data_IF_042089381628
#
_entry.id   IF_042089381628
#
_cell.length_a   1.000
_cell.length_b   1.000
_cell.length_c   1.000
_cell.angle_alpha   90.00
_cell.angle_beta   90.00
_cell.angle_gamma   90.00
#
_symmetry.space_group_name_H-M   'P 1'
#
loop_
_entity.id
_entity.type
_entity.pdbx_description
1 polymer ?
2 non-polymer ?
3 non-polymer ?
4 non-polymer ?
5 water ?
#
# COMPACT_ATOMS: atom_id res chain seq x y z
N UNK A 1 6.98 -5.03 31.78
CA UNK A 1 6.65 -5.94 30.68
C UNK A 1 7.79 -5.97 29.67
N UNK A 2 7.79 -6.97 28.80
CA UNK A 2 8.87 -7.08 27.82
C UNK A 2 8.59 -6.28 26.56
N UNK A 3 9.59 -6.19 25.70
CA UNK A 3 9.52 -5.43 24.48
C UNK A 3 8.41 -5.97 23.58
N UNK A 4 7.63 -5.07 22.99
CA UNK A 4 6.63 -5.47 22.02
C UNK A 4 6.72 -4.54 20.83
N UNK A 5 6.79 -5.10 19.62
CA UNK A 5 6.95 -4.28 18.42
C UNK A 5 5.73 -3.39 18.18
N UNK A 6 5.97 -2.25 17.54
CA UNK A 6 4.90 -1.33 17.16
C UNK A 6 4.95 -1.03 15.68
N UNK A 7 3.84 -1.18 14.97
CA UNK A 7 3.76 -0.71 13.60
C UNK A 7 3.68 0.80 13.59
N UNK A 8 4.40 1.42 12.67
CA UNK A 8 4.48 2.88 12.63
C UNK A 8 3.73 3.50 11.46
N UNK A 9 3.89 2.93 10.27
CA UNK A 9 3.24 3.48 9.08
C UNK A 9 3.25 2.46 7.96
N UNK A 10 2.41 2.70 6.95
CA UNK A 10 2.34 1.84 5.79
C UNK A 10 2.76 2.54 4.51
N UNK A 11 3.39 1.80 3.60
CA UNK A 11 3.76 2.32 2.29
C UNK A 11 3.10 1.50 1.22
N UNK A 12 2.11 2.08 0.54
CA UNK A 12 1.54 1.37 -0.62
C UNK A 12 2.56 1.21 -1.75
N UNK A 13 2.42 0.12 -2.50
CA UNK A 13 3.26 -0.09 -3.67
C UNK A 13 2.39 -0.17 -4.92
N UNK A 14 2.57 0.78 -5.84
CA UNK A 14 1.86 0.75 -7.10
C UNK A 14 2.61 -0.13 -8.08
N UNK A 15 1.92 -0.58 -9.12
CA UNK A 15 2.51 -1.46 -10.12
C UNK A 15 2.62 -0.74 -11.46
N UNK A 16 3.63 -1.05 -12.25
CA UNK A 16 3.72 -0.42 -13.57
C UNK A 16 4.52 -1.26 -14.53
N UNK A 17 4.13 -1.24 -15.80
CA UNK A 17 4.99 -1.82 -16.80
C UNK A 17 6.20 -0.92 -17.00
N UNK A 18 6.01 0.39 -16.80
CA UNK A 18 7.07 1.37 -16.99
C UNK A 18 7.22 2.24 -15.72
N UNK A 19 8.14 1.86 -14.84
CA UNK A 19 8.28 2.56 -13.56
C UNK A 19 8.71 4.02 -13.74
N UNK A 20 9.70 4.30 -14.59
CA UNK A 20 10.18 5.68 -14.70
C UNK A 20 9.10 6.66 -15.20
N UNK A 21 8.31 6.26 -16.20
CA UNK A 21 7.23 7.11 -16.71
C UNK A 21 6.16 7.34 -15.67
N UNK A 22 5.85 6.30 -14.91
CA UNK A 22 4.83 6.40 -13.87
C UNK A 22 5.33 7.29 -12.75
N UNK A 23 6.58 7.10 -12.35
CA UNK A 23 7.15 7.95 -11.32
C UNK A 23 7.21 9.42 -11.77
N UNK A 24 7.53 9.66 -13.03
CA UNK A 24 7.61 11.04 -13.52
C UNK A 24 6.24 11.73 -13.38
N UNK A 25 5.17 10.96 -13.58
CA UNK A 25 3.80 11.47 -13.41
C UNK A 25 3.56 11.89 -11.95
N UNK A 26 3.93 11.02 -11.02
CA UNK A 26 3.70 11.31 -9.61
C UNK A 26 4.51 12.54 -9.17
N UNK A 27 5.70 12.72 -9.73
CA UNK A 27 6.51 13.88 -9.41
C UNK A 27 6.04 15.14 -10.12
N UNK A 28 6.00 15.10 -11.46
CA UNK A 28 5.80 16.32 -12.23
C UNK A 28 4.33 16.75 -12.37
N UNK A 29 3.41 15.79 -12.39
CA UNK A 29 1.98 16.13 -12.44
C UNK A 29 1.39 16.29 -11.03
N UNK A 30 1.65 15.33 -10.13
CA UNK A 30 1.00 15.35 -8.83
C UNK A 30 1.82 16.06 -7.74
N UNK A 31 3.03 16.49 -8.08
CA UNK A 31 3.81 17.27 -7.15
C UNK A 31 4.45 16.53 -5.98
N UNK A 32 4.66 15.23 -6.13
CA UNK A 32 5.42 14.48 -5.15
C UNK A 32 6.92 14.73 -5.29
N UNK A 33 7.64 14.44 -4.22
CA UNK A 33 9.09 14.59 -4.15
C UNK A 33 9.76 13.24 -4.44
N UNK A 34 10.80 13.24 -5.27
CA UNK A 34 11.51 12.00 -5.59
C UNK A 34 12.30 11.51 -4.38
N UNK A 35 12.24 10.20 -4.12
CA UNK A 35 13.09 9.58 -3.11
C UNK A 35 14.19 8.78 -3.78
N UNK A 36 13.79 7.92 -4.71
CA UNK A 36 14.76 7.12 -5.46
C UNK A 36 14.15 6.58 -6.74
N UNK A 37 15.01 6.17 -7.67
CA UNK A 37 14.55 5.56 -8.90
C UNK A 37 15.59 4.58 -9.40
N UNK A 38 15.11 3.37 -9.69
CA UNK A 38 15.87 2.36 -10.41
C UNK A 38 14.94 1.83 -11.48
N UNK A 39 15.48 1.01 -12.37
CA UNK A 39 14.70 0.44 -13.45
C UNK A 39 13.44 -0.26 -12.95
N UNK A 40 13.56 -1.01 -11.85
CA UNK A 40 12.43 -1.82 -11.41
C UNK A 40 11.67 -1.27 -10.21
N UNK A 41 12.15 -0.17 -9.64
CA UNK A 41 11.63 0.22 -8.34
C UNK A 41 11.87 1.71 -8.13
N UNK A 42 10.82 2.44 -7.82
CA UNK A 42 10.96 3.86 -7.53
C UNK A 42 10.17 4.24 -6.28
N UNK A 43 10.51 5.38 -5.70
CA UNK A 43 9.79 5.85 -4.52
C UNK A 43 9.60 7.35 -4.59
N UNK A 44 8.45 7.83 -4.10
CA UNK A 44 8.14 9.24 -4.05
C UNK A 44 7.51 9.53 -2.70
N UNK A 45 7.47 10.80 -2.32
CA UNK A 45 6.78 11.17 -1.09
C UNK A 45 6.19 12.56 -1.18
N UNK A 46 5.18 12.82 -0.38
CA UNK A 46 4.62 14.16 -0.27
C UNK A 46 4.13 14.35 1.16
N UNK A 47 4.56 15.44 1.80
CA UNK A 47 4.30 15.67 3.22
C UNK A 47 4.69 14.47 4.07
N UNK A 48 5.78 13.82 3.70
CA UNK A 48 6.27 12.68 4.44
C UNK A 48 5.52 11.38 4.21
N UNK A 49 4.47 11.43 3.40
CA UNK A 49 3.69 10.24 3.05
C UNK A 49 4.32 9.57 1.83
N UNK A 50 4.74 8.31 1.99
CA UNK A 50 5.53 7.60 0.97
C UNK A 50 4.70 6.69 0.09
N UNK A 51 5.13 6.56 -1.16
CA UNK A 51 4.48 5.69 -2.16
C UNK A 51 5.58 5.06 -2.99
N UNK A 52 5.53 3.74 -3.20
CA UNK A 52 6.54 3.06 -4.02
C UNK A 52 5.92 2.61 -5.32
N UNK A 53 6.76 2.33 -6.32
CA UNK A 53 6.32 1.88 -7.63
C UNK A 53 7.21 0.74 -8.05
N UNK A 54 6.61 -0.42 -8.35
CA UNK A 54 7.38 -1.62 -8.71
C UNK A 54 7.02 -2.12 -10.09
N UNK A 55 8.03 -2.58 -10.84
CA UNK A 55 7.77 -3.11 -12.17
C UNK A 55 7.02 -4.44 -12.15
N UNK A 56 6.15 -4.60 -13.14
CA UNK A 56 5.45 -5.86 -13.42
C UNK A 56 5.45 -6.08 -14.92
N UNK A 57 5.10 -7.29 -15.33
CA UNK A 57 5.12 -7.62 -16.76
C UNK A 57 3.72 -7.73 -17.36
N UNK A 58 2.70 -7.75 -16.50
CA UNK A 58 1.34 -8.03 -16.95
C UNK A 58 0.44 -6.86 -16.57
N UNK A 59 -0.18 -6.24 -17.57
CA UNK A 59 -0.99 -5.04 -17.34
C UNK A 59 -2.21 -5.34 -16.44
N UNK A 60 -2.56 -6.60 -16.28
CA UNK A 60 -3.67 -6.95 -15.39
C UNK A 60 -3.34 -6.52 -13.95
N UNK A 61 -2.06 -6.52 -13.58
CA UNK A 61 -1.70 -6.17 -12.20
C UNK A 61 -1.98 -4.70 -11.86
N UNK A 62 -1.40 -3.72 -12.60
CA UNK A 62 -1.79 -2.36 -12.22
C UNK A 62 -3.28 -2.08 -12.38
N UNK A 63 -3.93 -2.72 -13.36
CA UNK A 63 -5.37 -2.54 -13.56
C UNK A 63 -6.20 -3.10 -12.40
N UNK A 64 -5.55 -3.79 -11.46
CA UNK A 64 -6.24 -4.26 -10.27
C UNK A 64 -5.60 -3.77 -8.99
N UNK A 65 -4.68 -2.83 -9.12
CA UNK A 65 -3.95 -2.31 -7.96
C UNK A 65 -4.52 -0.98 -7.50
N UNK A 66 -4.66 -0.82 -6.19
CA UNK A 66 -5.21 0.39 -5.57
C UNK A 66 -4.42 0.81 -4.34
N UNK A 67 -4.64 2.05 -3.90
CA UNK A 67 -4.10 2.52 -2.63
C UNK A 67 -5.06 3.55 -2.09
N UNK A 68 -5.08 3.72 -0.78
CA UNK A 68 -5.80 4.83 -0.19
C UNK A 68 -4.80 5.78 0.42
N UNK A 69 -4.99 7.08 0.19
CA UNK A 69 -4.16 8.08 0.84
C UNK A 69 -5.06 9.03 1.62
N UNK A 70 -4.80 9.22 2.91
CA UNK A 70 -5.60 10.10 3.74
C UNK A 70 -5.09 11.50 3.60
N UNK A 71 -5.99 12.47 3.56
CA UNK A 71 -5.62 13.85 3.31
C UNK A 71 -6.39 14.83 4.17
N UNK A 72 -5.83 16.02 4.36
CA UNK A 72 -6.57 17.14 4.93
C UNK A 72 -6.75 18.18 3.84
N UNK A 73 -7.96 18.74 3.80
CA UNK A 73 -8.37 19.74 2.79
C UNK A 73 -8.39 19.13 1.39
N UNK A 74 -9.33 18.22 1.19
CA UNK A 74 -9.42 17.49 -0.05
C UNK A 74 -9.85 18.40 -1.19
N UNK A 75 -10.63 19.44 -0.89
CA UNK A 75 -11.06 20.36 -1.94
C UNK A 75 -9.85 21.09 -2.54
N UNK A 76 -8.86 21.42 -1.70
CA UNK A 76 -7.73 22.20 -2.17
C UNK A 76 -6.83 21.32 -3.01
N UNK A 77 -6.76 20.04 -2.61
CA UNK A 77 -5.95 19.06 -3.33
C UNK A 77 -6.54 18.84 -4.70
N UNK A 78 -7.85 18.64 -4.74
CA UNK A 78 -8.53 18.42 -6.02
C UNK A 78 -8.39 19.64 -6.93
N UNK A 79 -8.47 20.85 -6.36
CA UNK A 79 -8.31 22.07 -7.14
C UNK A 79 -6.91 22.18 -7.75
N UNK A 80 -5.91 21.82 -6.97
CA UNK A 80 -4.52 21.85 -7.43
C UNK A 80 -4.36 20.97 -8.66
N UNK A 81 -4.88 19.76 -8.58
CA UNK A 81 -4.67 18.80 -9.64
C UNK A 81 -5.63 18.96 -10.82
N UNK A 82 -6.73 19.70 -10.63
CA UNK A 82 -7.67 19.91 -11.73
C UNK A 82 -7.03 20.67 -12.90
N UNK A 83 -5.89 21.31 -12.64
CA UNK A 83 -5.16 22.03 -13.68
C UNK A 83 -4.39 21.07 -14.59
N UNK A 84 -4.15 19.85 -14.11
CA UNK A 84 -3.17 18.99 -14.77
C UNK A 84 -3.66 17.58 -15.05
N UNK A 85 -4.76 17.20 -14.41
CA UNK A 85 -5.34 15.88 -14.60
C UNK A 85 -6.79 15.97 -15.11
N UNK A 86 -7.07 15.26 -16.19
CA UNK A 86 -8.39 15.25 -16.82
C UNK A 86 -9.50 14.78 -15.88
N UNK A 87 -10.68 15.38 -16.02
CA UNK A 87 -11.84 14.96 -15.24
C UNK A 87 -12.62 13.84 -15.96
N UNK A 88 -12.15 13.44 -17.13
CA UNK A 88 -12.87 12.46 -17.93
C UNK A 88 -12.45 11.03 -17.58
N UNK A 89 -12.95 10.54 -16.44
CA UNK A 89 -12.50 9.25 -15.91
C UNK A 89 -12.82 8.09 -16.84
N UNK A 90 -13.93 8.17 -17.56
CA UNK A 90 -14.35 7.07 -18.42
C UNK A 90 -13.41 6.85 -19.61
N UNK A 91 -12.63 7.86 -19.95
CA UNK A 91 -11.63 7.72 -21.01
C UNK A 91 -10.33 7.15 -20.44
N UNK A 92 -10.11 5.86 -20.65
CA UNK A 92 -8.97 5.19 -20.03
C UNK A 92 -7.66 5.37 -20.79
N UNK A 93 -7.67 6.17 -21.85
CA UNK A 93 -6.44 6.39 -22.64
C UNK A 93 -5.54 7.48 -22.04
N UNK A 94 -5.99 8.08 -20.94
CA UNK A 94 -5.22 9.10 -20.22
C UNK A 94 -5.38 8.86 -18.73
N UNK A 95 -4.48 9.43 -17.91
CA UNK A 95 -4.79 9.46 -16.46
C UNK A 95 -6.01 10.35 -16.23
N UNK A 96 -6.76 10.09 -15.17
CA UNK A 96 -7.94 10.90 -14.91
C UNK A 96 -8.22 10.93 -13.43
N UNK A 97 -9.07 11.89 -13.04
CA UNK A 97 -9.44 12.10 -11.66
C UNK A 97 -10.94 12.30 -11.55
N UNK A 98 -11.58 11.60 -10.62
CA UNK A 98 -13.01 11.79 -10.43
C UNK A 98 -13.32 13.07 -9.67
N UNK A 99 -14.60 13.41 -9.63
CA UNK A 99 -15.09 14.40 -8.69
C UNK A 99 -14.98 13.87 -7.27
N UNK A 100 -14.99 14.78 -6.30
CA UNK A 100 -15.08 14.41 -4.90
C UNK A 100 -16.47 13.88 -4.62
N UNK A 101 -16.56 12.72 -3.99
CA UNK A 101 -17.86 12.19 -3.65
C UNK A 101 -17.98 11.88 -2.17
N UNK A 102 -19.22 11.92 -1.68
CA UNK A 102 -19.56 11.48 -0.33
C UNK A 102 -19.45 9.98 -0.20
N UNK A 103 -18.79 9.54 0.86
CA UNK A 103 -18.70 8.12 1.21
C UNK A 103 -19.05 8.01 2.69
N UNK A 104 -19.39 6.80 3.16
CA UNK A 104 -19.78 6.62 4.57
C UNK A 104 -18.73 7.10 5.59
N UNK A 105 -17.46 7.11 5.21
CA UNK A 105 -16.40 7.52 6.13
C UNK A 105 -15.86 8.93 5.89
N UNK A 106 -16.50 9.69 5.00
CA UNK A 106 -16.02 11.03 4.68
C UNK A 106 -16.22 11.40 3.22
N UNK A 107 -15.16 11.93 2.61
CA UNK A 107 -15.22 12.34 1.21
C UNK A 107 -13.97 11.87 0.50
N UNK A 108 -14.09 11.52 -0.76
CA UNK A 108 -12.92 11.06 -1.47
C UNK A 108 -13.06 11.19 -2.97
N UNK A 109 -11.93 11.26 -3.64
CA UNK A 109 -11.93 11.19 -5.08
C UNK A 109 -10.95 10.12 -5.51
N UNK A 110 -11.14 9.57 -6.69
CA UNK A 110 -10.20 8.60 -7.21
C UNK A 110 -9.35 9.19 -8.32
N UNK A 111 -8.10 8.71 -8.41
CA UNK A 111 -7.21 9.14 -9.45
C UNK A 111 -6.55 7.91 -10.08
N UNK A 112 -6.72 7.77 -11.40
CA UNK A 112 -6.09 6.67 -12.13
C UNK A 112 -4.83 7.20 -12.82
N UNK A 113 -3.68 6.60 -12.52
CA UNK A 113 -2.41 7.13 -13.02
C UNK A 113 -2.10 6.49 -14.39
N UNK A 114 -1.01 6.91 -15.06
CA UNK A 114 -0.77 6.39 -16.42
C UNK A 114 -0.52 4.89 -16.50
N UNK A 115 -0.15 4.27 -15.38
CA UNK A 115 0.11 2.83 -15.35
C UNK A 115 -1.18 2.03 -15.14
N UNK A 116 -2.24 2.73 -14.75
CA UNK A 116 -3.53 2.08 -14.52
C UNK A 116 -3.88 1.91 -13.05
N UNK A 117 -2.96 2.25 -12.14
CA UNK A 117 -3.26 2.19 -10.71
C UNK A 117 -4.37 3.17 -10.33
N UNK A 118 -5.23 2.75 -9.40
CA UNK A 118 -6.27 3.63 -8.86
C UNK A 118 -5.99 4.01 -7.41
N UNK A 119 -5.73 5.30 -7.18
CA UNK A 119 -5.44 5.77 -5.85
C UNK A 119 -6.60 6.62 -5.35
N UNK A 120 -7.09 6.29 -4.15
CA UNK A 120 -8.21 7.00 -3.54
C UNK A 120 -7.69 8.02 -2.54
N UNK A 121 -8.02 9.29 -2.75
CA UNK A 121 -7.67 10.35 -1.82
C UNK A 121 -8.88 10.65 -0.96
N UNK A 122 -8.70 10.53 0.35
CA UNK A 122 -9.83 10.46 1.25
C UNK A 122 -9.63 11.39 2.43
N UNK A 123 -10.64 12.21 2.73
CA UNK A 123 -10.63 13.02 3.92
C UNK A 123 -11.69 12.45 4.85
N UNK A 124 -11.23 11.89 5.96
CA UNK A 124 -12.13 11.31 6.95
C UNK A 124 -12.94 12.37 7.68
N UNK A 125 -14.22 12.09 7.86
CA UNK A 125 -15.10 12.98 8.63
C UNK A 125 -14.75 12.95 10.12
N UNK A 126 -15.49 13.77 10.87
CA UNK A 126 -15.44 14.02 12.34
C UNK A 126 -14.93 15.43 12.59
N UNK B 4 -4.76 24.49 3.72
CA UNK B 4 -3.60 23.96 3.00
C UNK B 4 -3.75 22.45 2.80
N UNK B 5 -3.67 22.01 1.56
CA UNK B 5 -3.75 20.57 1.27
C UNK B 5 -2.52 19.84 1.78
N UNK B 6 -2.74 18.81 2.59
CA UNK B 6 -1.67 18.04 3.19
C UNK B 6 -2.03 16.56 3.14
N UNK B 7 -1.13 15.73 2.64
CA UNK B 7 -1.27 14.29 2.74
C UNK B 7 -0.91 13.83 4.15
N UNK B 8 -1.71 12.91 4.71
CA UNK B 8 -1.55 12.51 6.12
C UNK B 8 -0.94 11.12 6.29
N UNK B 9 -1.48 10.13 5.59
CA UNK B 9 -1.00 8.77 5.72
C UNK B 9 -1.39 7.94 4.52
N UNK B 10 -0.72 6.81 4.34
CA UNK B 10 -1.03 5.89 3.27
C UNK B 10 -1.55 4.57 3.76
N UNK B 11 -2.49 3.99 3.01
CA UNK B 11 -3.03 2.67 3.31
C UNK B 11 -2.79 1.74 2.12
N UNK B 12 -1.90 0.75 2.29
CA UNK B 12 -1.73 -0.25 1.23
C UNK B 12 -2.98 -1.10 1.04
N UNK B 13 -3.17 -1.58 -0.19
CA UNK B 13 -4.27 -2.46 -0.51
C UNK B 13 -3.67 -3.77 -1.00
N UNK B 14 -3.85 -4.83 -0.23
CA UNK B 14 -3.47 -6.18 -0.64
C UNK B 14 -4.52 -6.76 -1.56
N UNK B 15 -4.14 -7.75 -2.36
CA UNK B 15 -5.09 -8.42 -3.25
C UNK B 15 -5.34 -9.85 -2.79
N UNK B 16 -6.53 -10.37 -3.09
CA UNK B 16 -6.84 -11.76 -2.76
C UNK B 16 -7.96 -12.30 -3.61
N UNK B 17 -7.87 -13.59 -3.95
CA UNK B 17 -9.01 -14.28 -4.51
C UNK B 17 -10.07 -14.45 -3.44
N UNK B 18 -9.61 -14.65 -2.20
CA UNK B 18 -10.48 -14.88 -1.04
C UNK B 18 -10.16 -13.86 0.05
N UNK B 19 -10.93 -12.77 0.09
CA UNK B 19 -10.68 -11.70 1.06
C UNK B 19 -10.87 -12.19 2.50
N UNK B 20 -11.95 -12.94 2.75
CA UNK B 20 -12.27 -13.33 4.12
C UNK B 20 -11.16 -14.15 4.77
N UNK B 21 -10.70 -15.18 4.07
CA UNK B 21 -9.66 -16.06 4.60
C UNK B 21 -8.34 -15.33 4.78
N UNK B 22 -8.03 -14.41 3.86
CA UNK B 22 -6.82 -13.62 3.97
C UNK B 22 -6.93 -12.68 5.16
N UNK B 23 -8.07 -12.03 5.31
CA UNK B 23 -8.25 -11.18 6.48
C UNK B 23 -8.14 -11.98 7.80
N UNK B 24 -8.71 -13.18 7.84
CA UNK B 24 -8.64 -14.01 9.03
C UNK B 24 -7.18 -14.24 9.46
N UNK B 25 -6.31 -14.46 8.49
CA UNK B 25 -4.89 -14.66 8.77
C UNK B 25 -4.27 -13.42 9.40
N UNK B 26 -4.57 -12.24 8.84
CA UNK B 26 -3.97 -11.01 9.36
C UNK B 26 -4.46 -10.75 10.80
N UNK B 27 -5.69 -11.14 11.10
CA UNK B 27 -6.23 -10.88 12.42
C UNK B 27 -5.73 -11.92 13.41
N UNK B 28 -5.94 -13.19 13.12
CA UNK B 28 -5.73 -14.24 14.10
C UNK B 28 -4.27 -14.65 14.24
N UNK B 29 -3.53 -14.67 13.13
CA UNK B 29 -2.13 -15.05 13.19
C UNK B 29 -1.23 -13.85 13.46
N UNK B 30 -1.49 -12.74 12.78
CA UNK B 30 -0.58 -11.60 12.89
C UNK B 30 -1.02 -10.55 13.91
N UNK B 31 -2.20 -10.70 14.48
CA UNK B 31 -2.61 -9.83 15.58
C UNK B 31 -3.13 -8.47 15.19
N UNK B 32 -3.62 -8.34 13.96
CA UNK B 32 -4.30 -7.13 13.57
C UNK B 32 -5.74 -7.15 14.07
N UNK B 33 -6.39 -5.99 14.04
CA UNK B 33 -7.77 -5.82 14.51
C UNK B 33 -8.70 -5.60 13.31
N UNK B 34 -9.87 -6.23 13.30
CA UNK B 34 -10.77 -6.02 12.16
C UNK B 34 -11.40 -4.64 12.18
N UNK B 35 -11.43 -3.98 11.03
CA UNK B 35 -12.12 -2.70 10.89
C UNK B 35 -13.47 -2.90 10.21
N UNK B 36 -13.47 -3.63 9.09
CA UNK B 36 -14.69 -3.91 8.36
C UNK B 36 -14.44 -5.11 7.45
N UNK B 37 -15.52 -5.74 6.99
CA UNK B 37 -15.44 -6.83 6.04
C UNK B 37 -16.65 -6.88 5.11
N UNK B 38 -16.37 -6.98 3.82
CA UNK B 38 -17.38 -7.31 2.82
C UNK B 38 -16.78 -8.39 1.95
N UNK B 39 -17.59 -9.03 1.12
CA UNK B 39 -17.11 -10.06 0.21
C UNK B 39 -15.92 -9.57 -0.63
N UNK B 40 -15.93 -8.28 -0.98
CA UNK B 40 -14.94 -7.77 -1.93
C UNK B 40 -13.87 -6.88 -1.32
N UNK B 41 -14.00 -6.57 -0.04
CA UNK B 41 -13.17 -5.51 0.53
C UNK B 41 -13.15 -5.60 2.03
N UNK B 42 -11.95 -5.72 2.60
CA UNK B 42 -11.80 -5.81 4.03
C UNK B 42 -10.77 -4.84 4.52
N UNK B 43 -10.83 -4.49 5.79
CA UNK B 43 -9.84 -3.62 6.39
C UNK B 43 -9.42 -4.10 7.77
N UNK B 44 -8.12 -4.05 8.04
CA UNK B 44 -7.56 -4.42 9.33
C UNK B 44 -6.62 -3.32 9.80
N UNK B 45 -6.28 -3.30 11.09
CA UNK B 45 -5.32 -2.33 11.59
C UNK B 45 -4.54 -2.87 12.78
N UNK B 46 -3.36 -2.31 13.00
CA UNK B 46 -2.58 -2.65 14.17
C UNK B 46 -1.75 -1.43 14.52
N UNK B 47 -1.81 -1.01 15.78
CA UNK B 47 -1.14 0.18 16.27
C UNK B 47 -1.53 1.42 15.46
N UNK B 48 -2.77 1.44 14.96
CA UNK B 48 -3.28 2.57 14.21
C UNK B 48 -2.92 2.53 12.73
N UNK B 49 -2.12 1.54 12.33
CA UNK B 49 -1.66 1.41 10.95
C UNK B 49 -2.62 0.52 10.17
N UNK B 50 -3.23 1.07 9.11
CA UNK B 50 -4.31 0.41 8.38
C UNK B 50 -3.81 -0.36 7.17
N UNK B 51 -4.46 -1.51 6.90
CA UNK B 51 -4.24 -2.28 5.68
C UNK B 51 -5.60 -2.69 5.11
N UNK B 52 -5.76 -2.56 3.81
CA UNK B 52 -6.99 -3.02 3.16
C UNK B 52 -6.70 -4.28 2.34
N UNK B 53 -7.74 -5.08 2.09
CA UNK B 53 -7.64 -6.29 1.27
C UNK B 53 -8.79 -6.29 0.26
N UNK B 54 -8.45 -6.35 -1.03
CA UNK B 54 -9.47 -6.28 -2.08
C UNK B 54 -9.51 -7.53 -2.93
N UNK B 55 -10.71 -7.91 -3.34
CA UNK B 55 -10.86 -9.10 -4.15
C UNK B 55 -10.35 -8.87 -5.59
N UNK B 56 -9.72 -9.89 -6.14
CA UNK B 56 -9.34 -9.92 -7.55
C UNK B 56 -9.71 -11.28 -8.12
N UNK B 57 -9.74 -11.38 -9.45
CA UNK B 57 -10.08 -12.65 -10.08
C UNK B 57 -8.87 -13.51 -10.43
N UNK B 58 -7.69 -12.90 -10.59
CA UNK B 58 -6.53 -13.59 -11.14
C UNK B 58 -5.40 -13.68 -10.13
N UNK B 59 -4.84 -14.88 -9.95
CA UNK B 59 -3.85 -15.09 -8.90
C UNK B 59 -2.55 -14.33 -9.18
N UNK B 60 -2.31 -14.00 -10.44
CA UNK B 60 -1.13 -13.22 -10.83
C UNK B 60 -1.09 -11.88 -10.10
N UNK B 61 -2.25 -11.35 -9.71
CA UNK B 61 -2.26 -10.02 -9.08
C UNK B 61 -1.63 -10.09 -7.66
N UNK B 62 -2.17 -10.92 -6.73
CA UNK B 62 -1.50 -10.93 -5.43
C UNK B 62 -0.04 -11.42 -5.48
N UNK B 63 0.24 -12.32 -6.42
CA UNK B 63 1.60 -12.79 -6.65
C UNK B 63 2.51 -11.68 -7.17
N UNK B 64 1.97 -10.49 -7.44
CA UNK B 64 2.82 -9.36 -7.82
C UNK B 64 2.58 -8.15 -6.94
N UNK B 65 1.84 -8.36 -5.86
CA UNK B 65 1.46 -7.26 -4.99
C UNK B 65 2.30 -7.24 -3.73
N UNK B 66 2.78 -6.05 -3.39
CA UNK B 66 3.65 -5.85 -2.23
C UNK B 66 3.14 -4.67 -1.41
N UNK B 67 3.61 -4.60 -0.18
CA UNK B 67 3.47 -3.41 0.66
C UNK B 67 4.71 -3.32 1.55
N UNK B 68 5.02 -2.12 2.02
CA UNK B 68 6.03 -1.94 3.05
C UNK B 68 5.30 -1.46 4.30
N UNK B 69 5.65 -2.02 5.45
CA UNK B 69 5.16 -1.50 6.72
C UNK B 69 6.38 -1.16 7.58
N UNK B 70 6.47 0.09 8.03
CA UNK B 70 7.54 0.50 8.93
C UNK B 70 7.26 0.06 10.35
N UNK B 71 8.29 -0.39 11.06
CA UNK B 71 8.11 -0.94 12.39
C UNK B 71 9.16 -0.43 13.35
N UNK B 72 8.79 -0.45 14.62
CA UNK B 72 9.73 -0.21 15.71
C UNK B 72 9.96 -1.53 16.43
N UNK B 73 11.23 -1.89 16.60
CA UNK B 73 11.70 -3.15 17.17
C UNK B 73 11.35 -4.33 16.29
N UNK B 74 12.05 -4.42 15.17
CA UNK B 74 11.78 -5.48 14.19
C UNK B 74 12.14 -6.85 14.76
N UNK B 75 13.14 -6.91 15.64
CA UNK B 75 13.52 -8.20 16.22
C UNK B 75 12.39 -8.76 17.07
N UNK B 76 11.74 -7.90 17.84
CA UNK B 76 10.61 -8.30 18.67
C UNK B 76 9.47 -8.81 17.81
N UNK B 77 9.25 -8.14 16.68
CA UNK B 77 8.15 -8.51 15.81
C UNK B 77 8.37 -9.89 15.21
N UNK B 78 9.60 -10.11 14.76
CA UNK B 78 9.94 -11.38 14.14
C UNK B 78 9.82 -12.53 15.15
N UNK B 79 10.23 -12.25 16.38
CA UNK B 79 10.12 -13.25 17.44
C UNK B 79 8.64 -13.53 17.75
N UNK B 80 7.85 -12.47 17.79
CA UNK B 80 6.42 -12.58 18.08
C UNK B 80 5.73 -13.53 17.10
N UNK B 81 6.17 -13.53 15.85
CA UNK B 81 5.49 -14.30 14.82
C UNK B 81 6.17 -15.63 14.47
N UNK B 82 7.37 -15.87 14.99
CA UNK B 82 8.18 -16.98 14.51
C UNK B 82 7.61 -18.35 14.88
N UNK B 83 6.81 -18.41 15.94
CA UNK B 83 6.12 -19.64 16.31
C UNK B 83 4.78 -19.76 15.61
N UNK B 84 4.38 -18.70 14.91
CA UNK B 84 3.05 -18.64 14.30
C UNK B 84 3.12 -18.68 12.77
N UNK B 85 4.28 -18.30 12.22
CA UNK B 85 4.46 -18.21 10.77
C UNK B 85 5.70 -19.00 10.37
N UNK B 86 5.54 -19.91 9.41
CA UNK B 86 6.64 -20.75 8.96
C UNK B 86 7.82 -19.97 8.39
N UNK B 87 9.02 -20.51 8.60
CA UNK B 87 10.24 -19.90 8.07
C UNK B 87 10.61 -20.52 6.73
N UNK B 88 9.80 -21.47 6.27
CA UNK B 88 10.06 -22.15 5.00
C UNK B 88 9.50 -21.33 3.83
N UNK B 89 10.18 -20.23 3.50
CA UNK B 89 9.66 -19.32 2.48
C UNK B 89 9.61 -19.97 1.10
N UNK B 90 10.53 -20.90 0.84
CA UNK B 90 10.59 -21.58 -0.45
C UNK B 90 9.34 -22.42 -0.76
N UNK B 91 8.64 -22.85 0.29
CA UNK B 91 7.37 -23.58 0.12
C UNK B 91 6.24 -22.59 -0.02
N UNK B 92 5.72 -22.44 -1.23
CA UNK B 92 4.67 -21.44 -1.49
C UNK B 92 3.26 -21.93 -1.18
N UNK B 93 3.13 -23.13 -0.62
CA UNK B 93 1.81 -23.70 -0.35
C UNK B 93 1.26 -23.20 0.99
N UNK B 94 2.07 -22.47 1.74
CA UNK B 94 1.62 -21.89 3.01
C UNK B 94 2.21 -20.50 3.17
N UNK B 95 1.61 -19.68 4.04
CA UNK B 95 2.25 -18.40 4.35
C UNK B 95 3.62 -18.58 5.06
N UNK B 96 4.53 -17.65 4.85
CA UNK B 96 5.89 -17.81 5.36
C UNK B 96 6.55 -16.45 5.56
N UNK B 97 7.64 -16.45 6.32
CA UNK B 97 8.34 -15.26 6.74
C UNK B 97 9.85 -15.50 6.57
N UNK B 98 10.57 -14.52 6.02
CA UNK B 98 12.02 -14.66 5.87
C UNK B 98 12.74 -14.28 7.16
N UNK B 99 14.03 -14.56 7.21
CA UNK B 99 14.88 -14.01 8.25
C UNK B 99 14.98 -12.50 8.09
N UNK B 100 15.31 -11.80 9.18
CA UNK B 100 15.64 -10.38 9.09
C UNK B 100 16.96 -10.24 8.36
N UNK B 101 17.05 -9.26 7.46
CA UNK B 101 18.32 -8.98 6.79
C UNK B 101 18.62 -7.48 6.75
N UNK B 102 19.90 -7.14 6.66
CA UNK B 102 20.27 -5.75 6.52
C UNK B 102 20.04 -5.28 5.08
N UNK B 103 19.56 -4.05 4.93
CA UNK B 103 19.30 -3.42 3.64
C UNK B 103 19.90 -2.04 3.80
N UNK B 104 20.15 -1.33 2.68
CA UNK B 104 20.86 -0.05 2.80
C UNK B 104 20.20 0.91 3.79
N UNK B 105 18.87 0.87 3.83
CA UNK B 105 18.07 1.77 4.65
C UNK B 105 17.70 1.26 6.05
N UNK B 106 18.21 0.09 6.44
CA UNK B 106 17.90 -0.42 7.76
C UNK B 106 17.88 -1.93 7.77
N UNK B 107 16.85 -2.49 8.39
CA UNK B 107 16.69 -3.94 8.46
C UNK B 107 15.26 -4.29 8.13
N UNK B 108 15.04 -5.44 7.49
CA UNK B 108 13.66 -5.86 7.21
C UNK B 108 13.52 -7.36 6.98
N UNK B 109 12.30 -7.87 7.14
CA UNK B 109 12.02 -9.23 6.73
C UNK B 109 10.79 -9.22 5.85
N UNK B 110 10.63 -10.27 5.03
CA UNK B 110 9.48 -10.38 4.16
C UNK B 110 8.49 -11.39 4.71
N UNK B 111 7.21 -11.10 4.54
CA UNK B 111 6.16 -12.06 4.94
C UNK B 111 5.20 -12.23 3.76
N UNK B 112 5.03 -13.48 3.34
CA UNK B 112 4.07 -13.78 2.28
C UNK B 112 2.80 -14.31 2.92
N UNK B 113 1.66 -13.65 2.68
CA UNK B 113 0.41 -14.07 3.32
C UNK B 113 -0.27 -15.18 2.49
N UNK B 114 -1.41 -15.73 2.99
CA UNK B 114 -1.99 -16.86 2.28
C UNK B 114 -2.49 -16.54 0.87
N UNK B 115 -2.75 -15.26 0.58
CA UNK B 115 -3.23 -14.87 -0.74
C UNK B 115 -2.08 -14.75 -1.74
N UNK B 116 -0.86 -14.62 -1.23
CA UNK B 116 0.31 -14.48 -2.08
C UNK B 116 0.99 -13.12 -2.00
N UNK B 117 0.37 -12.16 -1.31
CA UNK B 117 0.98 -10.85 -1.16
C UNK B 117 2.28 -10.93 -0.36
N UNK B 118 3.24 -10.11 -0.75
CA UNK B 118 4.51 -10.01 -0.04
C UNK B 118 4.57 -8.70 0.71
N UNK B 119 4.59 -8.76 2.04
CA UNK B 119 4.67 -7.54 2.83
C UNK B 119 6.03 -7.46 3.49
N UNK B 120 6.69 -6.33 3.30
CA UNK B 120 8.01 -6.09 3.85
C UNK B 120 7.89 -5.32 5.16
N UNK B 121 8.35 -5.94 6.23
CA UNK B 121 8.35 -5.31 7.53
C UNK B 121 9.72 -4.70 7.78
N UNK B 122 9.76 -3.38 7.95
CA UNK B 122 11.02 -2.67 7.81
C UNK B 122 11.30 -1.72 8.97
N UNK B 123 12.49 -1.82 9.56
CA UNK B 123 12.90 -0.85 10.57
C UNK B 123 14.02 0.04 10.03
N UNK B 124 13.70 1.32 9.80
CA UNK B 124 14.64 2.29 9.24
C UNK B 124 15.74 2.63 10.21
N UNK B 125 16.96 2.70 9.70
CA UNK B 125 18.06 3.31 10.48
C UNK B 125 17.74 4.78 10.70
N UNK B 126 18.22 5.39 11.78
CA UNK B 126 17.88 6.79 12.04
C UNK B 126 18.45 7.69 10.94
N UNK B 127 19.53 7.22 10.32
CA UNK B 127 20.11 7.91 9.17
C UNK B 127 19.18 7.88 7.96
N UNK B 128 18.22 6.95 7.97
CA UNK B 128 17.23 6.83 6.90
C UNK B 128 15.91 7.52 7.26
N UNK B 129 15.72 7.78 8.55
CA UNK B 129 14.57 8.50 9.11
C UNK B 129 13.24 8.22 8.39
#
# INVERSE_FOLDING_TARGET
SNAMAVLLSGVPVLAALDVSTTQKFWIEVLGFTEEFLTEDFGGVSRDGVELFICSVEDQVVPDNTQAWLRVRDIDALHAEWSARVSSDYADASHPAMTAIREVPWGREFGLRDPAGNLVHFSELSEAAETTRTVR
SNAMAVLLSGVPVLAALDVSTTQKFWIEVLGFTEEFLTEDFGGVSRDGVELFICSVEDQVVPDNTQAWLRVRDIDALHAEWSARVSSDYADASHPAMTAIREVPWGREFGLRDPAGNLVHFSELSEAAETTRTVR
#
